data_IF_414329960586
#
_entry.id   IF_414329960586
#
_cell.length_a   1.000
_cell.length_b   1.000
_cell.length_c   1.000
_cell.angle_alpha   90.00
_cell.angle_beta   90.00
_cell.angle_gamma   90.00
#
_symmetry.space_group_name_H-M   'P 1'
#
loop_
_entity.id
_entity.type
_entity.pdbx_description
1 polymer ?
#
# COMPACT_ATOMS: atom_id res chain seq x y z
N UNK A 1 21.76 23.06 -11.03
CA UNK A 1 21.93 22.39 -12.70
C UNK A 1 22.71 21.40 -12.13
N UNK A 2 22.41 20.04 -11.81
CA UNK A 2 22.51 18.10 -12.17
C UNK A 2 23.42 18.47 -13.25
N UNK A 3 24.47 17.96 -13.27
CA UNK A 3 25.04 17.57 -14.71
C UNK A 3 24.95 16.03 -14.66
N UNK A 4 24.54 16.15 -15.90
CA UNK A 4 24.38 14.16 -16.47
C UNK A 4 24.25 13.36 -15.98
N UNK A 5 23.01 12.79 -15.82
CA UNK A 5 22.43 11.88 -16.21
C UNK A 5 22.08 10.22 -15.38
N UNK A 6 22.70 10.14 -14.17
CA UNK A 6 23.11 8.99 -14.52
C UNK A 6 21.66 8.62 -13.10
N UNK A 7 20.77 8.11 -13.47
CA UNK A 7 19.84 7.64 -12.36
C UNK A 7 20.40 7.13 -11.13
N UNK A 8 20.48 7.91 -10.04
CA UNK A 8 20.37 7.13 -9.07
C UNK A 8 19.92 6.48 -8.30
N UNK A 9 20.68 5.49 -7.65
CA UNK A 9 19.75 4.26 -7.11
C UNK A 9 19.25 4.73 -5.24
N UNK A 10 18.02 4.31 -5.56
CA UNK A 10 17.18 4.96 -4.50
C UNK A 10 17.07 3.62 -3.08
N UNK A 11 17.41 3.89 -2.24
CA UNK A 11 17.14 2.81 -1.20
C UNK A 11 15.71 3.01 -0.29
N UNK A 12 14.75 1.98 -0.48
CA UNK A 12 13.64 2.18 0.74
C UNK A 12 13.93 1.76 1.58
N UNK A 13 14.09 2.42 2.77
CA UNK A 13 14.55 2.24 4.00
C UNK A 13 13.39 1.73 4.67
N UNK A 14 12.16 1.84 4.72
CA UNK A 14 11.20 1.48 5.68
C UNK A 14 10.44 0.16 5.05
N UNK A 15 11.33 -0.72 4.49
CA UNK A 15 11.11 -2.09 3.67
C UNK A 15 12.40 -2.89 4.55
N UNK A 16 12.06 -3.47 5.48
CA UNK A 16 12.79 -4.36 5.91
C UNK A 16 12.80 -5.62 5.60
N UNK A 17 13.11 -6.57 4.98
CA UNK A 17 13.48 -7.93 4.38
C UNK A 17 15.00 -8.41 4.97
N UNK A 18 14.56 -10.02 4.37
CA UNK A 18 15.70 -10.70 5.21
C UNK A 18 16.32 -11.06 3.33
N UNK A 19 17.17 -12.32 3.72
CA UNK A 19 18.30 -12.82 2.39
C UNK A 19 17.69 -13.88 1.63
N UNK A 20 16.12 -14.56 2.48
CA UNK A 20 15.32 -14.79 1.33
C UNK A 20 14.90 -14.41 -0.18
N UNK A 21 14.72 -13.00 -0.20
CA UNK A 21 14.82 -12.28 -0.99
C UNK A 21 16.10 -11.79 -2.02
N UNK A 22 17.37 -12.60 -1.40
CA UNK A 22 18.55 -12.16 -2.07
C UNK A 22 19.01 -12.82 -3.48
N UNK A 23 19.21 -12.44 -4.67
CA UNK A 23 19.37 -12.02 -5.76
C UNK A 23 17.89 -12.58 -6.61
N UNK A 24 16.86 -11.91 -6.18
CA UNK A 24 15.88 -11.40 -6.95
C UNK A 24 15.79 -10.14 -7.28
N UNK A 25 15.06 -9.70 -8.70
CA UNK A 25 14.80 -8.66 -8.95
C UNK A 25 13.27 -8.33 -9.53
N UNK A 26 13.27 -7.86 -9.29
CA UNK A 26 11.33 -7.05 -10.04
C UNK A 26 11.50 -5.98 -10.82
N UNK A 27 11.39 -5.80 -12.22
CA UNK A 27 11.27 -5.00 -13.38
C UNK A 27 9.49 -4.47 -13.26
N UNK A 28 10.21 -3.05 -13.53
CA UNK A 28 9.10 -2.23 -13.89
C UNK A 28 9.11 -1.37 -14.93
N UNK A 29 8.19 -0.58 -15.64
CA UNK A 29 8.86 0.52 -16.47
C UNK A 29 9.37 1.32 -16.36
N UNK A 30 9.35 1.66 -15.21
CA UNK A 30 10.09 2.85 -14.38
C UNK A 30 11.55 2.51 -13.85
N UNK A 31 11.85 1.16 -14.17
CA UNK A 31 13.06 0.74 -13.61
C UNK A 31 12.95 -0.81 -12.83
N UNK A 32 13.89 -1.29 -11.97
CA UNK A 32 14.60 -2.02 -11.01
C UNK A 32 14.44 -2.79 -10.10
N UNK A 33 13.66 -3.07 -9.05
CA UNK A 33 13.65 -3.41 -7.82
C UNK A 33 14.72 -4.67 -7.51
N UNK A 34 15.38 -4.86 -6.46
CA UNK A 34 15.86 -5.12 -6.30
C UNK A 34 16.42 -5.53 -4.33
N UNK A 35 16.72 -6.48 -3.75
CA UNK A 35 17.35 -6.68 -2.39
C UNK A 35 18.88 -6.11 -2.20
N UNK A 36 19.29 -5.51 -1.59
CA UNK A 36 20.70 -5.60 -0.88
C UNK A 36 20.58 -5.33 0.75
N UNK A 37 21.55 -5.88 1.06
CA UNK A 37 21.95 -6.15 2.22
C UNK A 37 21.97 -5.88 3.21
N UNK A 38 21.54 -5.35 4.06
CA UNK A 38 21.47 -4.00 5.70
C UNK A 38 22.37 -4.80 6.98
N UNK A 39 23.40 -3.92 7.22
CA UNK A 39 23.80 -4.16 8.30
C UNK A 39 24.01 -2.77 9.05
N UNK A 40 24.30 -3.11 10.73
CA UNK A 40 25.08 -1.96 11.41
C UNK A 40 25.92 -2.32 11.80
N UNK A 41 26.71 -1.26 12.78
CA UNK A 41 28.55 -1.67 12.84
C UNK A 41 27.96 -1.91 14.50
N UNK A 42 27.01 -0.72 15.10
CA UNK A 42 26.69 -0.69 16.30
C UNK A 42 25.65 -1.45 16.70
N UNK A 43 24.96 -2.15 16.02
CA UNK A 43 23.95 -2.98 15.90
C UNK A 43 23.93 -4.36 15.20
N UNK A 44 24.61 -5.87 16.00
CA UNK A 44 24.61 -6.78 15.47
C UNK A 44 23.10 -7.22 14.79
N UNK A 45 22.89 -7.20 13.48
CA UNK A 45 21.45 -7.83 12.88
C UNK A 45 20.94 -8.65 13.21
N UNK A 46 19.97 -8.46 13.83
CA UNK A 46 18.82 -10.33 14.42
C UNK A 46 19.12 -10.55 13.24
N UNK A 47 20.22 -12.32 13.64
CA UNK A 47 19.73 -13.27 13.12
C UNK A 47 17.81 -13.66 12.94
N UNK A 48 17.48 -13.35 11.52
CA UNK A 48 16.11 -13.89 11.70
C UNK A 48 15.96 -15.42 11.42
N UNK A 49 15.32 -16.41 12.00
CA UNK A 49 15.85 -18.00 12.15
C UNK A 49 14.41 -18.32 11.90
N UNK A 50 14.25 -18.80 10.93
CA UNK A 50 13.12 -20.06 10.28
C UNK A 50 13.52 -21.40 10.99
N UNK A 51 12.98 -21.69 12.03
CA UNK A 51 12.61 -23.24 12.04
C UNK A 51 11.71 -24.03 10.86
N UNK A 52 12.29 -24.90 9.92
CA UNK A 52 11.30 -26.05 9.52
C UNK A 52 11.39 -27.67 9.82
N UNK A 53 11.75 -29.05 8.61
CA UNK A 53 11.84 -30.13 9.06
C UNK A 53 13.41 -30.29 8.88
N UNK A 54 14.02 -29.49 8.46
CA UNK A 54 15.26 -29.36 8.09
C UNK A 54 16.19 -28.75 9.16
N UNK A 55 15.76 -27.94 9.54
CA UNK A 55 16.32 -26.84 11.13
C UNK A 55 16.15 -25.69 11.35
N UNK A 56 17.12 -24.94 11.73
CA UNK A 56 17.12 -23.60 11.34
C UNK A 56 18.26 -22.96 10.69
N UNK A 57 17.18 -22.24 9.92
CA UNK A 57 17.82 -21.66 8.61
C UNK A 57 18.21 -19.88 9.17
N UNK A 58 19.28 -19.60 9.04
CA UNK A 58 19.59 -17.98 9.67
C UNK A 58 19.73 -17.29 7.93
N UNK A 59 19.13 -16.34 8.59
CA UNK A 59 18.54 -15.18 6.94
C UNK A 59 19.06 -13.78 7.67
N UNK A 60 20.10 -13.14 6.27
CA UNK A 60 20.42 -12.13 7.32
C UNK A 60 19.60 -10.97 6.99
N UNK A 61 19.48 -9.74 7.26
CA UNK A 61 18.90 -8.45 7.15
C UNK A 61 19.28 -7.52 5.95
N UNK A 62 17.83 -7.24 4.78
CA UNK A 62 18.65 -6.26 3.78
C UNK A 62 16.86 -5.58 3.67
N UNK A 63 17.53 -4.88 2.69
CA UNK A 63 16.72 -3.84 2.53
C UNK A 63 16.23 -4.04 0.92
N UNK A 64 15.36 -3.14 0.26
CA UNK A 64 14.52 -3.46 -1.26
C UNK A 64 15.55 -1.66 -1.35
N UNK A 65 16.26 -1.42 -2.76
CA UNK A 65 16.52 -0.83 -3.61
C UNK A 65 15.14 -1.13 -5.08
N UNK A 66 15.64 0.68 -5.15
CA UNK A 66 15.06 0.93 -6.35
C UNK A 66 16.46 1.78 -7.62
N UNK A 67 16.37 0.84 -8.26
CA UNK A 67 17.03 1.59 -9.67
C UNK A 67 16.42 2.39 -10.70
N UNK A 68 16.46 3.52 -10.97
CA UNK A 68 15.08 3.87 -11.82
C UNK A 68 16.08 3.74 -13.01
N UNK A 69 15.13 3.62 -14.69
CA UNK A 69 15.83 3.38 -15.59
C UNK A 69 16.15 4.70 -16.33
N UNK A 70 17.12 4.80 -16.59
CA UNK A 70 17.75 6.23 -17.46
C UNK A 70 16.68 6.62 -17.92
N UNK A 71 16.13 7.89 -17.85
CA UNK A 71 15.22 8.86 -18.54
C UNK A 71 14.42 9.42 -17.86
N UNK A 72 13.89 8.19 -16.93
CA UNK A 72 12.51 8.62 -15.69
C UNK A 72 12.90 10.05 -15.08
N UNK A 73 11.87 10.54 -14.81
CA UNK A 73 11.84 11.46 -14.25
C UNK A 73 11.38 11.36 -12.65
N UNK A 74 11.76 12.27 -11.70
CA UNK A 74 10.93 12.09 -10.60
C UNK A 74 9.85 11.91 -9.89
N UNK A 75 8.76 12.19 -11.12
CA UNK A 75 6.82 12.27 -10.79
C UNK A 75 7.12 10.45 -11.17
N UNK A 76 7.76 10.06 -12.41
CA UNK A 76 7.61 8.93 -13.05
C UNK A 76 8.02 7.93 -11.42
N UNK A 77 9.25 8.18 -11.01
CA UNK A 77 9.51 7.64 -9.68
C UNK A 77 8.71 7.73 -8.41
N UNK A 78 8.24 8.77 -8.25
CA UNK A 78 7.24 8.76 -6.68
C UNK A 78 5.94 7.92 -7.10
N UNK A 79 5.38 7.85 -8.58
CA UNK A 79 4.28 6.91 -8.51
C UNK A 79 4.37 5.66 -8.72
N UNK A 80 5.90 5.37 -9.14
CA UNK A 80 6.04 3.92 -8.67
C UNK A 80 6.26 3.41 -7.32
N UNK A 81 6.50 4.41 -6.09
CA UNK A 81 6.98 4.23 -4.61
C UNK A 81 5.75 4.37 -4.30
N UNK A 82 4.17 5.31 -4.40
CA UNK A 82 3.13 5.32 -4.34
C UNK A 82 2.45 4.12 -4.39
N UNK A 83 2.39 3.29 -5.69
CA UNK A 83 2.12 2.27 -6.04
C UNK A 83 2.39 1.01 -5.26
N UNK A 84 3.41 0.84 -4.90
CA UNK A 84 4.39 0.16 -3.84
C UNK A 84 3.69 -0.07 -2.52
N UNK A 85 3.80 1.81 -2.18
CA UNK A 85 2.90 2.09 -0.90
C UNK A 85 1.44 0.93 -1.06
N UNK A 86 0.75 1.99 -1.73
CA UNK A 86 -0.47 0.77 -1.73
C UNK A 86 -0.60 -0.45 -1.94
N UNK A 87 -0.10 -1.02 -2.59
CA UNK A 87 0.13 -2.72 -2.69
C UNK A 87 0.60 -3.31 -1.18
N UNK A 88 1.75 -2.82 -0.73
CA UNK A 88 2.16 -3.10 0.53
C UNK A 88 0.49 -2.87 1.82
N UNK A 89 -0.15 -1.80 1.58
CA UNK A 89 -1.34 -1.29 1.88
C UNK A 89 -2.35 -2.71 1.53
N UNK A 90 -2.33 -3.11 0.76
CA UNK A 90 -3.77 -4.19 0.20
C UNK A 90 -3.07 -5.49 0.60
N UNK A 91 -1.85 -6.02 0.73
CA UNK A 91 -0.92 -7.14 0.89
C UNK A 91 -1.43 -7.70 2.79
N UNK A 92 -1.13 -6.45 3.38
CA UNK A 92 -1.26 -6.91 4.78
C UNK A 92 -1.67 -5.97 5.63
N UNK A 93 -2.65 -4.99 4.93
CA UNK A 93 -2.82 -3.89 5.58
C UNK A 93 -1.74 -3.00 6.46
N UNK A 94 -0.57 -2.88 5.77
CA UNK A 94 0.64 -2.39 5.99
C UNK A 94 -0.26 -1.00 6.32
N UNK A 95 0.49 -0.56 7.67
CA UNK A 95 0.16 1.01 8.36
C UNK A 95 1.73 1.63 8.45
N UNK A 96 1.68 3.06 7.82
CA UNK A 96 2.71 3.47 8.37
C UNK A 96 2.94 4.96 7.11
N UNK A 97 4.03 5.43 6.87
CA UNK A 97 4.38 6.44 5.62
C UNK A 97 4.31 5.94 4.77
N UNK A 98 3.91 6.74 3.68
CA UNK A 98 4.33 6.88 2.30
C UNK A 98 5.95 6.66 2.09
N UNK A 99 6.30 5.52 1.31
CA UNK A 99 7.86 5.07 0.61
C UNK A 99 8.50 6.45 0.71
N UNK A 100 9.51 6.29 0.76
CA UNK A 100 10.55 7.60 0.31
C UNK A 100 11.83 6.76 -0.50
N UNK A 101 12.23 7.37 -1.00
CA UNK A 101 13.42 6.94 -1.98
C UNK A 101 14.92 7.67 -1.60
N UNK A 102 15.90 6.97 -0.76
CA UNK A 102 16.76 7.88 -0.24
C UNK A 102 17.86 7.42 -1.41
N UNK A 103 18.51 8.44 -1.94
CA UNK A 103 19.66 8.31 -3.34
C UNK A 103 20.67 7.46 -2.19
N UNK A 104 21.42 6.40 -2.40
CA UNK A 104 22.61 6.21 -2.64
C UNK A 104 23.85 6.05 -3.42
N UNK A 105 24.98 6.68 -2.50
CA UNK A 105 26.00 7.04 -3.56
C UNK A 105 26.62 5.86 -4.33
N UNK A 106 27.18 6.20 -5.49
CA UNK A 106 27.73 5.35 -6.39
C UNK A 106 28.77 3.65 -5.21
N UNK A 107 29.74 4.90 -4.62
CA UNK A 107 30.33 4.31 -3.65
C UNK A 107 30.25 3.13 -2.95
N UNK A 108 29.28 3.06 -2.33
CA UNK A 108 28.36 2.21 -1.45
C UNK A 108 27.67 1.01 -2.09
N UNK A 109 27.48 1.39 -3.38
CA UNK A 109 26.50 -0.12 -4.12
C UNK A 109 27.83 -0.70 -4.82
N UNK A 110 29.37 -0.29 -4.74
CA UNK A 110 30.12 -1.62 -5.04
C UNK A 110 30.29 -2.77 -3.83
N UNK A 111 29.19 -2.54 -2.78
CA UNK A 111 29.05 -3.87 -1.62
C UNK A 111 27.83 -4.32 -2.01
N UNK A 112 27.65 -6.04 -1.53
CA UNK A 112 26.36 -6.32 -1.45
C UNK A 112 26.10 -6.25 -0.08
N UNK A 113 26.89 -5.21 0.91
CA UNK A 113 26.09 -5.16 1.88
C UNK A 113 26.23 -3.55 2.24
N UNK A 114 25.14 -2.88 2.30
CA UNK A 114 25.28 -1.55 3.16
C UNK A 114 25.26 -1.35 4.17
N UNK A 115 25.94 -0.55 5.08
CA UNK A 115 25.83 -0.10 6.49
C UNK A 115 25.29 0.75 6.33
N UNK A 116 24.19 1.09 7.95
CA UNK A 116 23.66 1.88 8.00
C UNK A 116 24.02 3.47 8.33
N UNK A 117 25.76 3.56 9.18
CA UNK A 117 26.11 4.21 9.49
C UNK A 117 26.69 5.09 8.24
N UNK A 118 27.71 3.89 6.85
CA UNK A 118 28.13 4.77 6.11
C UNK A 118 27.07 5.95 5.19
N UNK A 119 25.72 5.20 5.02
CA UNK A 119 24.47 6.13 4.55
C UNK A 119 23.95 7.31 5.25
N UNK A 120 24.04 7.12 6.68
CA UNK A 120 23.95 8.38 7.45
C UNK A 120 25.36 9.46 7.54
N UNK A 121 26.41 9.11 7.03
CA UNK A 121 27.82 9.84 7.20
C UNK A 121 27.74 10.60 5.89
N UNK A 122 26.93 9.85 4.71
CA UNK A 122 27.17 10.43 3.12
C UNK A 122 26.08 11.47 3.62
N UNK A 123 24.78 10.84 3.61
CA UNK A 123 23.38 12.33 3.80
C UNK A 123 23.85 13.04 4.67
N UNK A 124 24.13 13.01 5.96
CA UNK A 124 25.06 14.09 6.56
C UNK A 124 25.82 15.10 5.86
N UNK A 125 26.63 14.68 5.17
CA UNK A 125 27.51 15.50 4.14
C UNK A 125 27.25 15.93 2.79
N UNK A 126 26.21 15.60 2.79
CA UNK A 126 25.28 16.09 1.58
C UNK A 126 24.49 17.40 1.82
N UNK A 127 23.27 16.87 2.87
CA UNK A 127 22.49 17.53 2.81
C UNK A 127 21.74 18.03 4.95
N UNK A 128 22.55 18.34 5.41
CA UNK A 128 21.89 18.60 6.86
C UNK A 128 20.65 18.59 7.42
N UNK A 129 19.67 19.19 6.60
CA UNK A 129 18.21 19.59 6.81
C UNK A 129 17.56 17.82 6.17
N UNK A 130 18.01 16.78 6.15
CA UNK A 130 17.94 15.33 6.11
C UNK A 130 17.63 14.72 7.14
N UNK A 131 17.93 14.93 8.26
CA UNK A 131 18.14 14.54 9.52
C UNK A 131 17.03 14.07 10.38
N UNK A 132 15.84 14.35 9.72
CA UNK A 132 14.44 13.82 10.44
C UNK A 132 14.07 12.42 9.60
N UNK A 133 14.80 12.61 8.45
CA UNK A 133 14.68 11.20 7.40
C UNK A 133 15.25 9.74 8.21
N UNK A 134 16.47 10.53 8.75
CA UNK A 134 17.03 9.34 9.28
C UNK A 134 16.99 8.37 10.44
N UNK A 135 16.34 9.54 11.34
CA UNK A 135 15.81 9.41 12.57
C UNK A 135 14.48 8.41 12.21
N UNK A 136 14.12 7.98 11.13
CA UNK A 136 12.93 7.12 10.19
C UNK A 136 13.76 5.85 9.87
N UNK A 137 14.86 6.06 9.36
CA UNK A 137 15.24 4.66 9.20
C UNK A 137 15.43 3.31 9.63
N UNK A 138 15.38 3.96 11.40
CA UNK A 138 15.34 2.77 12.44
C UNK A 138 14.37 2.81 12.75
N UNK A 139 12.94 3.09 12.38
CA UNK A 139 11.34 2.97 13.01
C UNK A 139 10.81 2.03 12.04
N UNK A 140 11.59 0.88 11.63
CA UNK A 140 10.86 -0.11 10.21
C UNK A 140 9.56 -0.73 10.92
N UNK A 141 8.76 -0.96 10.24
CA UNK A 141 7.91 -1.83 10.71
C UNK A 141 8.31 -3.07 9.64
N UNK A 142 8.88 -4.40 10.41
CA UNK A 142 8.78 -5.50 9.74
C UNK A 142 8.07 -6.34 9.29
N UNK A 143 7.71 -6.17 8.32
CA UNK A 143 5.81 -6.93 7.70
C UNK A 143 6.67 -8.32 7.40
N UNK A 144 7.45 -9.09 7.26
CA UNK A 144 8.39 -10.10 6.98
C UNK A 144 8.52 -9.70 5.39
N UNK A 145 9.01 -10.92 5.19
CA UNK A 145 9.58 -11.19 3.39
C UNK A 145 7.93 -11.24 2.48
N UNK A 146 7.15 -12.21 2.55
CA UNK A 146 6.15 -12.43 2.46
C UNK A 146 4.98 -11.09 1.78
N UNK A 147 5.24 -10.26 2.29
CA UNK A 147 3.99 -9.03 2.58
C UNK A 147 5.24 -7.84 0.97
N UNK A 148 6.23 -7.75 1.18
CA UNK A 148 7.25 -7.15 0.24
C UNK A 148 6.80 -7.74 -1.47
N UNK A 149 7.30 -9.28 -0.93
CA UNK A 149 7.24 -10.10 -2.05
C UNK A 149 6.05 -10.13 -3.00
N UNK A 150 4.82 -10.10 -2.26
CA UNK A 150 3.76 -10.11 -3.09
C UNK A 150 3.21 -9.11 -3.88
N UNK A 151 3.91 -7.86 -3.28
CA UNK A 151 3.81 -6.27 -3.81
C UNK A 151 4.45 -6.46 -5.04
N UNK A 152 6.14 -6.45 -4.70
CA UNK A 152 7.40 -7.10 -5.84
C UNK A 152 6.46 -7.34 -6.97
N UNK A 153 6.03 -8.58 -6.90
CA UNK A 153 5.75 -9.02 -7.86
C UNK A 153 4.04 -8.95 -8.61
N UNK A 154 3.63 -8.23 -8.15
CA UNK A 154 2.71 -7.53 -8.80
C UNK A 154 2.56 -5.69 -9.50
N UNK A 155 3.92 -5.43 -9.36
CA UNK A 155 4.41 -3.88 -9.38
C UNK A 155 4.20 -3.86 -10.95
N UNK A 156 4.92 -5.03 -11.80
CA UNK A 156 5.12 -4.64 -13.33
C UNK A 156 3.27 -4.42 -13.74
N UNK A 157 2.25 -5.18 -13.62
CA UNK A 157 0.81 -5.13 -13.91
C UNK A 157 0.13 -3.89 -13.02
N UNK A 158 0.82 -3.50 -11.90
CA UNK A 158 0.00 -2.29 -11.59
C UNK A 158 0.53 -1.41 -11.90
N UNK A 159 1.86 -1.31 -12.56
CA UNK A 159 2.48 -0.01 -13.45
C UNK A 159 1.75 -0.07 -15.07
N UNK A 160 1.83 -1.26 -15.47
CA UNK A 160 0.97 -1.07 -16.75
C UNK A 160 -0.71 -0.42 -17.34
N UNK A 161 -1.69 -0.22 -15.76
CA UNK A 161 -2.64 0.27 -15.69
C UNK A 161 -2.60 1.98 -14.67
N UNK A 162 -2.02 2.62 -14.89
CA UNK A 162 -1.59 3.55 -14.25
C UNK A 162 -2.88 4.81 -13.96
N UNK A 163 -3.93 4.44 -15.00
CA UNK A 163 -5.19 4.86 -14.94
C UNK A 163 -6.48 4.91 -13.94
N UNK A 164 -6.60 3.55 -13.44
CA UNK A 164 -7.29 3.05 -12.36
C UNK A 164 -6.97 2.01 -11.50
N UNK A 165 -5.59 1.49 -11.21
CA UNK A 165 -5.01 0.50 -10.29
C UNK A 165 -3.80 1.79 -9.49
N UNK A 166 -3.37 2.31 -10.12
CA UNK A 166 -2.66 3.59 -9.07
C UNK A 166 -3.14 4.71 -8.39
N UNK A 167 -4.28 5.04 -8.91
CA UNK A 167 -5.39 6.26 -7.97
C UNK A 167 -6.00 5.55 -6.76
N UNK A 168 -6.49 4.04 -7.45
CA UNK A 168 -6.91 3.46 -6.69
C UNK A 168 -5.88 2.86 -5.04
N UNK A 169 -4.93 2.86 -5.41
CA UNK A 169 -4.24 2.56 -4.12
C UNK A 169 -3.55 3.66 -3.56
N UNK A 170 -3.17 4.85 -4.25
CA UNK A 170 -2.97 6.04 -3.25
C UNK A 170 -4.45 6.09 -2.88
N UNK A 171 -5.96 6.06 -3.03
CA UNK A 171 -6.75 6.52 -2.16
C UNK A 171 -7.20 5.63 -1.12
N UNK A 172 -6.57 4.39 -1.21
CA UNK A 172 -6.79 3.38 -0.08
C UNK A 172 -5.49 3.39 0.91
N UNK A 173 -4.43 3.90 0.34
CA UNK A 173 -3.80 4.11 1.18
C UNK A 173 -3.86 5.50 2.01
N UNK A 174 -4.40 6.47 1.68
CA UNK A 174 -4.65 7.85 2.39
C UNK A 174 -6.17 8.04 3.50
N UNK A 175 -7.15 6.44 2.96
CA UNK A 175 -7.73 6.40 3.91
C UNK A 175 -7.36 5.56 5.19
N UNK A 176 -6.33 4.98 5.24
CA UNK A 176 -5.71 4.11 6.16
C UNK A 176 -4.96 4.56 6.93
N UNK A 177 -4.28 5.98 6.13
CA UNK A 177 -3.43 7.01 7.17
C UNK A 177 -3.13 7.03 8.54
N UNK A 178 -4.46 7.85 8.73
CA UNK A 178 -5.10 8.14 10.38
C UNK A 178 -5.74 7.25 11.05
N UNK A 179 -6.99 6.52 10.13
CA UNK A 179 -7.58 5.26 11.07
C UNK A 179 -7.38 3.81 9.98
N UNK A 180 -6.50 3.18 10.33
CA UNK A 180 -6.08 1.58 10.01
C UNK A 180 -6.27 0.41 11.38
N UNK A 181 -7.24 -0.29 10.67
CA UNK A 181 -8.10 -1.43 11.44
C UNK A 181 -6.84 -3.03 11.50
N UNK A 182 -6.67 -3.22 12.60
CA UNK A 182 -5.72 -4.74 12.58
C UNK A 182 -6.29 -5.20 14.37
N UNK A 183 -6.06 -7.12 13.39
CA UNK A 183 -5.67 -7.11 15.03
C UNK A 183 -7.03 -7.35 16.10
N UNK A 184 -7.20 -6.78 17.13
CA UNK A 184 -7.78 -6.40 18.48
C UNK A 184 -9.08 -5.26 18.21
N UNK A 185 -8.69 -4.15 16.93
CA UNK A 185 -9.32 -3.09 17.08
C UNK A 185 -10.46 -3.79 16.14
N UNK A 186 -10.21 -5.11 15.26
CA UNK A 186 -11.13 -5.26 14.17
C UNK A 186 -12.43 -6.06 15.15
N UNK A 187 -11.97 -6.66 15.74
CA UNK A 187 -12.85 -7.28 17.14
C UNK A 187 -13.62 -6.02 17.84
N UNK A 188 -13.01 -4.94 17.88
CA UNK A 188 -13.45 -4.08 18.63
C UNK A 188 -14.58 -3.52 18.30
N UNK A 189 -14.33 -2.83 16.92
CA UNK A 189 -15.30 -2.14 15.90
C UNK A 189 -16.49 -3.25 15.46
N UNK A 190 -16.30 -4.58 15.51
CA UNK A 190 -17.60 -5.26 15.59
C UNK A 190 -18.44 -5.91 16.49
N UNK A 191 -17.81 -5.44 17.55
CA UNK A 191 -18.44 -5.61 19.31
C UNK A 191 -19.39 -4.55 19.42
N UNK A 192 -19.30 -3.17 18.39
CA UNK A 192 -19.44 -2.09 18.80
C UNK A 192 -20.11 -1.23 17.32
N UNK A 193 -20.70 -1.68 16.36
CA UNK A 193 -20.87 -1.15 14.86
C UNK A 193 -21.60 0.11 14.41
N UNK A 194 -22.03 0.57 15.91
CA UNK A 194 -22.53 1.79 15.78
C UNK A 194 -21.74 3.11 16.83
N UNK A 195 -20.55 2.35 16.83
CA UNK A 195 -19.77 3.25 17.86
C UNK A 195 -19.10 4.71 16.53
N UNK A 196 -18.85 5.75 17.14
CA UNK A 196 -18.87 7.04 16.63
C UNK A 196 -17.49 7.74 17.31
N UNK A 197 -16.48 8.12 16.98
CA UNK A 197 -15.83 9.22 17.57
C UNK A 197 -16.17 10.28 18.49
N UNK A 198 -16.52 10.57 19.17
CA UNK A 198 -17.20 11.75 20.21
C UNK A 198 -15.94 13.08 19.97
N UNK A 199 -14.89 12.93 19.12
CA UNK A 199 -13.64 14.07 18.79
C UNK A 199 -14.49 14.51 17.23
N UNK A 200 -15.09 15.92 17.38
CA UNK A 200 -15.22 16.27 16.31
C UNK A 200 -14.25 16.07 15.45
N UNK A 201 -12.76 16.65 15.38
CA UNK A 201 -11.16 16.34 14.59
C UNK A 201 -11.41 14.68 13.83
N UNK A 202 -11.96 13.79 14.85
CA UNK A 202 -11.77 12.59 14.41
C UNK A 202 -12.67 12.37 13.85
N UNK A 203 -13.94 12.61 13.63
CA UNK A 203 -15.48 12.57 13.17
C UNK A 203 -14.62 13.27 11.75
N UNK A 204 -14.05 14.16 11.43
CA UNK A 204 -13.86 14.99 10.22
C UNK A 204 -12.80 13.73 9.17
N UNK A 205 -12.01 13.65 10.21
CA UNK A 205 -10.56 12.77 9.48
C UNK A 205 -11.42 11.07 8.93
N UNK A 206 -12.59 10.70 9.76
CA UNK A 206 -13.06 9.71 9.82
C UNK A 206 -13.72 9.91 8.52
N UNK A 207 -14.18 10.84 8.02
CA UNK A 207 -15.59 11.35 6.88
C UNK A 207 -14.30 11.38 5.54
N UNK A 208 -13.16 11.82 5.55
CA UNK A 208 -11.92 11.66 4.87
C UNK A 208 -11.57 10.99 4.36
N UNK A 209 -11.49 9.69 5.35
CA UNK A 209 -11.19 8.27 4.96
C UNK A 209 -11.83 7.56 4.59
N UNK A 210 -13.41 7.70 4.85
CA UNK A 210 -14.18 7.27 4.47
C UNK A 210 -14.60 7.20 2.66
N UNK A 211 -14.56 8.95 2.38
CA UNK A 211 -14.57 9.58 1.47
C UNK A 211 -13.03 9.41 0.28
N UNK A 212 -12.08 8.78 0.70
CA UNK A 212 -11.18 7.93 0.16
C UNK A 212 -11.20 6.63 -0.34
N UNK A 213 -11.65 5.38 0.95
CA UNK A 213 -11.92 4.55 0.06
C UNK A 213 -13.17 4.48 -0.22
N UNK A 214 -14.06 5.26 -0.32
CA UNK A 214 -15.66 5.12 -1.63
C UNK A 214 -14.62 5.73 -3.11
N UNK A 215 -13.24 6.82 -3.21
CA UNK A 215 -12.82 7.05 -4.20
C UNK A 215 -12.08 6.32 -4.81
N UNK A 216 -11.69 5.44 -4.06
CA UNK A 216 -10.72 3.85 -4.45
C UNK A 216 -11.10 2.91 -5.38
N UNK A 217 -12.67 2.50 -4.83
CA UNK A 217 -13.63 1.88 -5.38
C UNK A 217 -14.01 2.70 -6.53
N UNK A 218 -14.75 3.95 -6.60
CA UNK A 218 -14.65 5.13 -7.79
C UNK A 218 -13.77 4.74 -9.05
N UNK A 219 -12.08 4.99 -8.47
CA UNK A 219 -10.75 4.62 -9.72
C UNK A 219 -11.18 3.48 -10.02
N UNK A 220 -11.40 2.36 -9.35
CA UNK A 220 -11.49 0.79 -9.98
C UNK A 220 -13.06 0.81 -10.93
N UNK A 221 -13.94 1.27 -10.86
CA UNK A 221 -14.92 1.20 -11.85
C UNK A 221 -15.08 2.02 -12.75
N UNK A 222 -13.96 2.93 -12.70
CA UNK A 222 -13.88 4.06 -13.85
C UNK A 222 -14.93 5.36 -13.63
N UNK A 223 -15.29 5.46 -12.26
CA UNK A 223 -16.16 6.97 -12.68
C UNK A 223 -17.24 6.30 -11.11
N UNK A 224 -18.21 7.00 -11.36
CA UNK A 224 -19.38 6.81 -9.62
C UNK A 224 -20.04 5.78 -10.08
N UNK A 225 -20.51 4.32 -9.20
CA UNK A 225 -20.74 3.72 -8.96
C UNK A 225 -22.52 4.02 -9.74
N UNK A 226 -23.34 2.85 -10.65
CA UNK A 226 -24.18 3.05 -11.07
C UNK A 226 -25.61 3.10 -9.88
N UNK A 227 -26.28 3.82 -9.62
CA UNK A 227 -27.47 3.39 -8.98
C UNK A 227 -28.67 2.18 -9.21
N UNK A 228 -28.37 1.62 -10.20
CA UNK A 228 -29.21 1.14 -11.12
C UNK A 228 -28.46 -0.39 -10.71
N UNK A 229 -28.90 -1.72 -10.21
CA UNK A 229 -27.92 -2.71 -10.06
C UNK A 229 -27.53 -3.67 -10.94
N UNK A 230 -28.47 -3.31 -12.07
CA UNK A 230 -27.96 -4.08 -12.74
C UNK A 230 -26.51 -4.13 -13.73
N UNK A 231 -26.60 -2.27 -13.87
CA UNK A 231 -25.46 -1.84 -14.35
C UNK A 231 -24.30 -1.78 -13.54
N UNK A 232 -24.72 -1.67 -12.35
CA UNK A 232 -23.26 -1.72 -11.34
C UNK A 232 -22.94 -3.28 -10.99
N UNK A 233 -23.59 -4.22 -11.38
CA UNK A 233 -23.46 -6.13 -11.44
C UNK A 233 -22.57 -5.90 -12.83
N UNK A 234 -22.65 -5.41 -14.06
CA UNK A 234 -22.31 -5.66 -15.37
C UNK A 234 -20.88 -4.36 -14.92
N UNK A 235 -20.76 -3.38 -14.48
CA UNK A 235 -19.69 -2.64 -14.06
C UNK A 235 -18.75 -3.22 -13.61
N UNK A 236 -18.88 -4.31 -12.33
CA UNK A 236 -18.13 -5.44 -11.57
C UNK A 236 -17.26 -5.82 -12.17
N UNK A 237 -18.49 -6.89 -13.13
CA UNK A 237 -18.02 -8.05 -13.91
C UNK A 237 -16.84 -8.00 -14.81
N UNK A 238 -17.19 -6.42 -15.41
CA UNK A 238 -16.32 -5.99 -16.89
C UNK A 238 -15.03 -5.82 -16.41
N UNK A 239 -14.81 -5.03 -14.75
CA UNK A 239 -13.39 -4.85 -13.81
C UNK A 239 -13.25 -6.06 -13.28
N UNK A 240 -13.74 -7.27 -13.62
CA UNK A 240 -13.41 -8.36 -12.86
C UNK A 240 -13.04 -8.53 -11.56
N UNK A 241 -14.34 -8.11 -10.87
CA UNK A 241 -14.70 -8.35 -9.74
C UNK A 241 -16.24 -8.88 -9.31
N UNK A 242 -15.81 -9.49 -8.84
CA UNK A 242 -16.88 -10.85 -8.71
C UNK A 242 -18.11 -10.36 -8.06
N UNK A 243 -19.55 -9.55 -8.67
CA UNK A 243 -20.31 -9.25 -7.71
C UNK A 243 -20.93 -9.58 -6.42
N UNK A 244 -20.86 -11.21 -6.43
CA UNK A 244 -21.57 -12.02 -5.55
C UNK A 244 -20.75 -12.62 -5.08
N UNK A 245 -19.64 -12.70 -4.33
CA UNK A 245 -18.50 -13.24 -3.34
C UNK A 245 -18.63 -12.78 -2.25
N UNK A 246 -18.80 -13.15 -1.70
CA UNK A 246 -19.11 -12.93 -0.23
C UNK A 246 -18.01 -12.72 1.19
N UNK A 247 -17.38 -11.70 0.76
CA UNK A 247 -16.49 -11.28 2.05
C UNK A 247 -17.03 -10.64 2.71
N UNK A 248 -16.36 -10.13 3.65
CA UNK A 248 -15.98 -9.36 4.83
C UNK A 248 -16.14 -9.58 6.08
N UNK A 249 -16.99 -9.65 7.52
CA UNK A 249 -16.15 -9.94 8.75
C UNK A 249 -17.16 -10.45 9.46
N UNK A 250 -16.98 -11.43 10.30
CA UNK A 250 -18.14 -12.77 10.70
C UNK A 250 -19.17 -11.63 11.02
N UNK A 251 -20.24 -12.60 10.90
CA UNK A 251 -21.59 -11.77 11.73
C UNK A 251 -22.30 -11.05 10.28
N UNK A 252 -21.19 -10.29 9.53
CA UNK A 252 -21.51 -9.53 8.41
C UNK A 252 -21.05 -9.44 7.26
N UNK A 253 -21.06 -10.98 6.39
CA UNK A 253 -20.74 -10.80 5.37
C UNK A 253 -21.54 -10.33 4.66
N UNK A 254 -21.30 -10.11 3.76
CA UNK A 254 -22.20 -9.72 2.20
C UNK A 254 -21.96 -9.78 1.11
N UNK A 255 -22.56 -10.08 -0.55
CA UNK A 255 -21.70 -9.90 -1.43
C UNK A 255 -21.19 -8.49 -2.13
N UNK A 256 -20.12 -8.25 -2.83
CA UNK A 256 -19.74 -7.46 -3.37
C UNK A 256 -20.46 -6.48 -3.55
N UNK A 257 -21.72 -6.98 -4.31
CA UNK A 257 -23.11 -6.01 -5.11
C UNK A 257 -23.53 -4.55 -3.84
N UNK A 258 -24.00 -5.74 -2.98
CA UNK A 258 -24.37 -5.09 -1.76
C UNK A 258 -23.81 -3.99 -1.33
N UNK A 259 -22.48 -4.66 -0.81
CA UNK A 259 -21.51 -3.51 0.47
C UNK A 259 -21.49 -2.08 -0.81
N UNK A 260 -21.09 -2.46 -1.79
CA UNK A 260 -20.77 -0.99 -3.21
C UNK A 260 -22.01 0.00 -3.08
N UNK A 261 -23.64 -0.69 -3.14
CA UNK A 261 -24.10 0.12 -3.28
C UNK A 261 -25.01 0.75 -1.68
N UNK A 262 -24.35 -0.22 -0.30
CA UNK A 262 -24.45 0.31 1.02
C UNK A 262 -23.53 1.35 1.24
N UNK A 263 -22.55 1.56 0.59
CA UNK A 263 -21.27 2.51 0.63
C UNK A 263 -21.54 4.10 -0.44
N UNK A 264 -22.39 3.49 -1.42
CA UNK A 264 -23.04 4.04 -2.27
C UNK A 264 -23.71 5.28 -1.52
N UNK A 265 -24.71 4.53 -1.40
CA UNK A 265 -26.23 4.86 -0.14
C UNK A 265 -25.68 5.60 1.46
N UNK A 266 -24.14 5.60 2.13
CA UNK A 266 -23.59 5.68 2.36
C UNK A 266 -23.52 7.38 2.14
N UNK A 267 -22.33 7.43 1.43
CA UNK A 267 -21.72 8.55 1.10
C UNK A 267 -23.04 9.50 0.71
N UNK A 268 -23.91 9.06 -0.06
CA UNK A 268 -25.20 10.13 -0.54
C UNK A 268 -25.88 10.84 0.37
N UNK A 269 -26.09 9.73 1.52
CA UNK A 269 -26.75 10.38 3.08
C UNK A 269 -25.88 11.84 3.14
N UNK A 270 -24.72 11.66 3.40
CA UNK A 270 -23.57 12.45 3.49
C UNK A 270 -23.58 13.60 2.96
N UNK A 271 -23.66 13.65 1.60
CA UNK A 271 -23.12 14.98 1.04
C UNK A 271 -24.83 15.37 0.30
N UNK A 272 -25.74 15.02 0.54
CA UNK A 272 -26.96 15.91 0.03
C UNK A 272 -27.44 17.04 0.78
N UNK A 273 -26.58 17.02 2.32
CA UNK A 273 -27.50 18.10 2.93
C UNK A 273 -26.48 18.79 4.15
N UNK A 274 -25.59 19.92 3.77
CA UNK A 274 -25.25 21.37 4.42
C UNK A 274 -26.26 21.70 5.38
N UNK A 275 -27.52 21.17 5.76
CA UNK A 275 -27.95 22.36 6.79
C UNK A 275 -28.14 22.11 8.69
N UNK A 276 -27.69 23.13 9.00
CA UNK A 276 -27.59 23.66 9.81
C UNK A 276 -27.80 22.72 11.20
N UNK A 277 -28.19 21.43 11.46
CA UNK A 277 -29.31 21.15 12.34
C UNK A 277 -29.11 19.76 12.65
N UNK A 278 -28.57 18.62 13.26
CA UNK A 278 -28.42 17.29 13.02
C UNK A 278 -27.29 16.60 13.39
N UNK A 279 -25.91 16.78 13.94
CA UNK A 279 -24.30 16.67 13.58
C UNK A 279 -24.29 15.07 14.32
N UNK A 280 -25.17 14.59 15.55
CA UNK A 280 -25.04 13.32 16.00
C UNK A 280 -25.45 11.96 14.84
N UNK A 281 -26.63 12.20 13.95
CA UNK A 281 -27.03 11.27 12.85
C UNK A 281 -26.12 10.97 11.99
N UNK A 282 -25.06 11.61 11.94
CA UNK A 282 -24.46 12.22 10.65
C UNK A 282 -22.73 11.62 10.50
N UNK A 283 -22.58 10.99 11.77
CA UNK A 283 -21.14 10.67 11.82
C UNK A 283 -21.13 9.44 10.97
N UNK A 284 -19.97 9.16 10.30
CA UNK A 284 -19.36 7.44 10.10
C UNK A 284 -19.02 7.11 11.68
N UNK A 285 -19.36 5.83 11.53
CA UNK A 285 -19.19 4.70 12.51
C UNK A 285 -17.70 4.05 11.76
N UNK A 286 -16.89 3.67 12.97
CA UNK A 286 -15.90 3.26 13.19
C UNK A 286 -15.97 1.68 12.39
N UNK A 287 -17.36 1.12 12.13
CA UNK A 287 -17.38 -0.30 11.32
C UNK A 287 -17.64 0.28 10.06
N UNK A 288 -18.29 1.01 9.53
CA UNK A 288 -18.89 1.33 8.22
C UNK A 288 -17.10 2.41 7.50
N UNK A 289 -16.87 2.84 8.16
CA UNK A 289 -15.19 3.09 7.17
C UNK A 289 -14.26 1.85 7.29
N UNK A 290 -14.19 0.86 8.35
CA UNK A 290 -13.21 0.00 8.71
C UNK A 290 -13.68 -1.25 7.56
N UNK A 291 -15.16 -1.77 7.09
CA UNK A 291 -15.88 -2.28 5.92
C UNK A 291 -15.73 -1.61 4.33
N UNK A 292 -15.90 0.03 4.27
CA UNK A 292 -15.26 0.63 3.06
C UNK A 292 -14.04 0.48 2.54
N UNK A 293 -13.28 0.55 3.59
CA UNK A 293 -11.31 0.43 3.43
C UNK A 293 -11.34 -1.24 2.96
N UNK A 294 -12.32 -2.46 3.52
CA UNK A 294 -11.67 -3.37 3.37
C UNK A 294 -12.77 -4.03 1.71
N UNK A 295 -13.90 -3.38 1.64
CA UNK A 295 -14.37 -3.51 0.43
C UNK A 295 -13.44 -2.87 -1.13
N UNK A 296 -12.79 -1.90 -0.98
CA UNK A 296 -11.63 -1.29 -1.51
C UNK A 296 -10.56 -2.02 -1.63
N UNK A 297 -9.76 -2.47 -0.97
CA UNK A 297 -8.59 -3.07 -0.52
C UNK A 297 -8.87 -5.07 -1.29
N UNK A 298 -10.01 -5.40 -1.38
CA UNK A 298 -10.37 -6.48 -1.22
C UNK A 298 -10.38 -6.54 -3.02
N UNK A 299 -11.24 -5.36 -3.73
CA UNK A 299 -11.71 -5.29 -5.15
C UNK A 299 -10.34 -5.09 -5.85
N UNK A 300 -10.04 -4.14 -5.00
CA UNK A 300 -7.97 -3.76 -5.63
C UNK A 300 -7.34 -5.03 -6.06
N UNK A 301 -7.62 -6.07 -5.06
CA UNK A 301 -6.69 -7.45 -4.79
C UNK A 301 -7.37 -7.85 -5.89
N UNK A 302 -8.50 -8.21 -6.15
CA UNK A 302 -8.77 -9.13 -7.11
C UNK A 302 -8.82 -8.77 -8.55
N UNK A 303 -8.80 -7.28 -8.97
CA UNK A 303 -8.44 -6.62 -10.33
C UNK A 303 -6.93 -7.05 -10.64
N UNK A 304 -6.11 -6.82 -9.54
CA UNK A 304 -5.01 -7.46 -9.64
C UNK A 304 -4.77 -8.67 -10.35
N UNK A 305 -5.58 -9.69 -9.46
CA UNK A 305 -5.36 -10.89 -9.31
C UNK A 305 -5.47 -11.62 -10.63
N UNK A 306 -6.84 -10.98 -11.58
CA UNK A 306 -7.47 -11.17 -12.89
C UNK A 306 -6.41 -11.08 -14.07
N UNK A 307 -6.05 -9.45 -13.21
CA UNK A 307 -5.14 -8.96 -14.96
C UNK A 307 -3.35 -9.63 -14.95
N UNK A 308 -3.61 -10.49 -13.86
CA UNK A 308 -2.05 -11.05 -14.16
C UNK A 308 -2.43 -12.64 -14.14
N UNK A 309 -3.61 -13.16 -14.24
CA UNK A 309 -4.18 -14.50 -14.89
C UNK A 309 -3.89 -14.00 -16.56
N UNK A 310 -4.83 -13.20 -16.86
CA UNK A 310 -5.13 -12.63 -18.17
C UNK A 310 -3.90 -12.57 -18.79
N UNK A 311 -2.69 -12.04 -17.92
CA UNK A 311 -1.26 -11.81 -18.72
C UNK A 311 -0.22 -13.01 -18.94
N UNK A 312 -1.10 -13.91 -18.11
CA UNK A 312 0.29 -15.36 -18.57
C UNK A 312 -0.68 -15.73 -19.61
N UNK A 313 -1.91 -16.22 -19.81
CA UNK A 313 -2.51 -16.38 -20.21
C UNK A 313 -2.06 -16.12 -22.34
N UNK A 314 -1.99 -14.89 -21.65
CA UNK A 314 -1.78 -14.16 -23.23
C UNK A 314 -0.32 -14.52 -23.84
N UNK A 315 0.76 -15.06 -22.96
CA UNK A 315 2.09 -15.73 -22.96
C UNK A 315 2.39 -16.63 -23.73
N UNK A 316 0.94 -17.57 -23.71
CA UNK A 316 1.02 -19.05 -24.06
C UNK A 316 0.61 -19.47 -25.29
N UNK A 317 0.13 -18.49 -25.85
CA UNK A 317 -0.76 -18.74 -27.35
C UNK A 317 0.21 -17.95 -28.59
#
# INVERSE_FOLDING_TARGET
MMATGESSVLLIPQIQVTSKLAGRSWRVPTGLFSWIGWASRERPSPIYGEYDSTGVHQYNEGRIIFKPRAGTDDEDVAVTLDALTGLMGVADNFWGEQFTGIPIPPRLLASDTIFAEDVEAALVADEPDFIDTVVTIGRTASVGDAVPEWALDRMDVVMADLAEIVPALAYIFESRKEFHFVGDSITMVQREPSAISHSPIAAIGMETAFHNAYKAMEALLGGEPPKETAKLRERLESRSINPDEVAGFAGMREDMLARVMRLQATRDKRSAHAGRTGVKSRSITYFELMDAQYAAATAIKWRIEALMEAGTAGHLG
#
